data_IF_231716490957
#
_entry.id   IF_231716490957
#
_cell.length_a   1.000
_cell.length_b   1.000
_cell.length_c   1.000
_cell.angle_alpha   90.00
_cell.angle_beta   90.00
_cell.angle_gamma   90.00
#
_symmetry.space_group_name_H-M   'P 1'
#
loop_
_entity.id
_entity.type
_entity.pdbx_description
1 polymer ?
#
# COMPACT_ATOMS: atom_id res chain seq x y z
N UNK A 1 -11.12 -1.64 0.18
CA UNK A 1 -11.51 -1.66 1.53
C UNK A 1 -11.43 -3.07 2.38
N UNK A 2 -11.59 -4.14 1.52
CA UNK A 2 -11.45 -5.33 2.25
C UNK A 2 -10.28 -5.63 2.65
N UNK A 3 -8.97 -5.04 2.11
CA UNK A 3 -7.58 -5.42 2.56
C UNK A 3 -6.75 -6.19 1.48
N UNK A 4 -7.64 -6.68 0.21
CA UNK A 4 -7.40 -7.10 -0.70
C UNK A 4 -6.26 -6.29 -1.36
N UNK A 5 -5.10 -6.95 -1.59
CA UNK A 5 -4.18 -6.22 -2.53
C UNK A 5 -3.83 -7.26 -4.24
N UNK A 6 -3.42 -5.80 -5.03
CA UNK A 6 -3.28 -6.22 -6.14
C UNK A 6 -2.25 -5.45 -6.87
N UNK A 7 -1.38 -6.31 -7.74
CA UNK A 7 -0.51 -5.91 -8.59
C UNK A 7 -0.91 -5.00 -9.54
N UNK A 8 -0.82 -3.95 -9.62
CA UNK A 8 -0.91 -3.06 -10.74
C UNK A 8 0.21 -2.77 -11.72
N UNK A 9 1.77 -2.95 -11.05
CA UNK A 9 2.66 -2.82 -12.14
C UNK A 9 3.75 -3.87 -11.24
N UNK A 10 4.57 -4.58 -11.81
CA UNK A 10 6.07 -5.28 -11.49
C UNK A 10 6.78 -4.43 -10.55
N UNK A 11 7.42 -4.87 -9.84
CA UNK A 11 8.50 -4.35 -9.12
C UNK A 11 9.58 -3.67 -9.64
N UNK A 12 9.50 -4.71 -11.31
CA UNK A 12 10.44 -4.27 -11.97
C UNK A 12 11.03 -2.67 -12.70
N UNK A 13 9.50 -2.49 -12.91
CA UNK A 13 8.76 -1.13 -13.26
C UNK A 13 9.06 -0.20 -12.46
N UNK A 14 9.47 1.36 -12.53
CA UNK A 14 8.85 2.43 -11.98
C UNK A 14 7.43 2.26 -12.07
N UNK A 15 6.88 3.36 -10.55
CA UNK A 15 5.14 3.79 -10.89
C UNK A 15 5.65 4.59 -11.42
N UNK A 16 4.17 5.55 -11.28
CA UNK A 16 3.67 6.49 -11.81
C UNK A 16 2.76 7.29 -10.65
N UNK A 17 3.08 8.41 -10.62
CA UNK A 17 2.26 9.22 -9.44
C UNK A 17 1.68 10.40 -10.16
N UNK A 18 1.75 10.69 -11.70
CA UNK A 18 1.30 11.94 -12.31
C UNK A 18 1.91 13.14 -11.68
N UNK A 19 2.54 12.94 -11.23
CA UNK A 19 3.18 14.54 -10.16
C UNK A 19 5.13 14.08 -10.37
N UNK A 20 5.84 15.63 -10.32
CA UNK A 20 6.71 15.73 -10.65
C UNK A 20 7.91 14.98 -9.92
N UNK A 21 7.08 14.02 -8.91
CA UNK A 21 8.31 13.24 -7.81
C UNK A 21 8.87 11.74 -8.75
N UNK A 22 9.91 11.74 -8.69
CA UNK A 22 10.49 10.26 -9.36
C UNK A 22 10.26 9.29 -8.54
N UNK A 23 9.88 8.35 -9.11
CA UNK A 23 9.37 7.08 -8.56
C UNK A 23 10.14 6.06 -8.58
N UNK A 24 11.59 6.16 -8.81
CA UNK A 24 12.69 5.12 -9.33
C UNK A 24 12.78 4.70 -8.36
N UNK A 25 12.99 3.39 -7.88
CA UNK A 25 13.85 2.69 -6.59
C UNK A 25 12.53 2.56 -5.65
N UNK A 26 11.49 3.24 -5.79
CA UNK A 26 10.63 2.93 -4.55
C UNK A 26 9.23 2.32 -4.96
N UNK A 27 9.34 1.57 -3.49
CA UNK A 27 7.84 0.35 -3.46
C UNK A 27 6.77 1.48 -3.47
N UNK A 28 5.85 1.62 -3.89
CA UNK A 28 4.29 2.26 -3.96
C UNK A 28 3.24 1.72 -3.48
N UNK A 29 2.07 1.71 -2.09
CA UNK A 29 1.04 1.43 -2.29
C UNK A 29 0.26 2.44 -2.35
N UNK A 30 -1.37 1.83 -3.47
CA UNK A 30 -2.11 3.00 -3.29
C UNK A 30 -3.46 2.36 -2.72
N UNK A 31 -4.13 3.38 -2.02
CA UNK A 31 -5.48 2.91 -1.24
C UNK A 31 -6.44 3.28 -1.28
N UNK A 32 -7.19 2.18 -2.16
CA UNK A 32 -8.84 3.04 -3.14
C UNK A 32 -8.94 3.88 -2.23
N UNK A 33 -10.10 5.12 -2.33
CA UNK A 33 -10.47 5.74 -1.71
C UNK A 33 -10.49 7.50 -1.56
N UNK A 34 -11.55 8.24 -1.02
CA UNK A 34 -11.49 9.40 -0.90
C UNK A 34 -11.06 9.75 0.98
N UNK A 35 -9.72 9.96 1.52
CA UNK A 35 -9.48 9.88 2.64
C UNK A 35 -9.27 11.62 3.06
N UNK A 36 -9.58 11.95 2.54
CA UNK A 36 -10.11 14.21 2.95
C UNK A 36 -11.34 13.49 3.73
N UNK A 37 -12.06 12.85 2.73
CA UNK A 37 -13.52 12.93 3.42
C UNK A 37 -14.25 11.37 4.11
N UNK A 38 -13.09 10.27 3.54
CA UNK A 38 -13.64 9.25 4.51
C UNK A 38 -12.34 8.28 5.61
N UNK A 39 -12.91 7.80 6.70
CA UNK A 39 -11.60 7.00 7.20
C UNK A 39 -11.53 5.83 6.23
N UNK A 40 -10.17 5.58 6.17
CA UNK A 40 -9.56 4.03 5.46
C UNK A 40 -10.08 3.18 6.53
N UNK A 41 -10.62 1.89 6.30
CA UNK A 41 -10.92 0.42 7.02
C UNK A 41 -9.77 -0.29 7.64
N UNK A 42 -10.22 -0.55 9.07
CA UNK A 42 -9.15 -1.34 9.54
C UNK A 42 -8.59 -2.53 8.48
N UNK A 43 -9.10 -3.26 7.71
CA UNK A 43 -9.04 -4.54 6.97
C UNK A 43 -8.05 -3.49 5.48
N UNK A 44 -8.51 -2.25 4.81
CA UNK A 44 -7.51 -1.74 4.17
C UNK A 44 -6.10 -1.38 4.57
N UNK A 45 -5.98 -0.91 6.10
CA UNK A 45 -5.10 -0.13 6.40
C UNK A 45 -4.02 -1.47 6.50
N UNK A 46 -4.30 -2.64 6.91
CA UNK A 46 -3.71 -3.80 7.90
C UNK A 46 -3.51 -4.57 6.37
N UNK A 47 -4.04 -4.17 5.29
CA UNK A 47 -3.32 -4.49 3.96
C UNK A 47 -2.03 -4.04 3.50
N UNK A 48 -2.42 -2.66 3.22
CA UNK A 48 -1.33 -1.89 3.38
C UNK A 48 -0.31 -2.09 3.79
N UNK A 49 -0.21 -2.30 5.51
CA UNK A 49 0.66 -2.46 6.29
C UNK A 49 1.31 -3.94 5.40
N UNK A 50 0.78 -4.83 5.37
CA UNK A 50 0.89 -6.22 4.49
C UNK A 50 1.80 -5.54 3.71
N UNK A 51 1.41 -5.55 2.54
CA UNK A 51 2.46 -4.86 1.30
C UNK A 51 3.47 -4.33 1.70
N UNK A 52 3.68 -3.49 3.01
CA UNK A 52 4.96 -2.68 2.74
C UNK A 52 5.65 -3.42 3.95
N UNK A 53 5.56 -4.64 4.25
CA UNK A 53 6.21 -5.62 5.19
C UNK A 53 6.43 -6.62 4.13
N UNK A 54 5.86 -7.12 3.41
CA UNK A 54 6.17 -8.07 2.23
C UNK A 54 7.49 -7.33 1.73
N UNK A 55 7.26 -6.03 1.50
CA UNK A 55 8.40 -5.07 0.44
C UNK A 55 9.66 -4.77 1.15
N UNK A 56 9.36 -4.84 2.76
CA UNK A 56 10.58 -4.97 3.49
C UNK A 56 11.78 -5.76 3.74
N UNK A 57 10.97 -6.92 3.54
CA UNK A 57 11.74 -8.51 3.66
C UNK A 57 12.36 -8.36 2.23
N UNK A 58 11.25 -8.68 1.21
CA UNK A 58 12.01 -8.69 -0.54
C UNK A 58 12.73 -7.78 -0.44
N UNK A 59 12.88 -6.74 -0.10
CA UNK A 59 13.79 -5.83 -0.99
C UNK A 59 14.56 -5.09 -0.07
N UNK A 60 14.85 -5.15 1.61
CA UNK A 60 15.61 -4.88 2.76
C UNK A 60 15.29 -3.09 2.59
N UNK A 61 13.92 -2.75 2.52
CA UNK A 61 13.82 -1.16 2.75
C UNK A 61 13.11 -1.27 4.27
N UNK A 62 13.58 -0.49 4.63
CA UNK A 62 13.46 -0.10 6.35
C UNK A 62 12.11 0.77 6.57
N UNK A 63 11.12 0.33 7.08
CA UNK A 63 10.10 1.08 7.68
C UNK A 63 10.13 2.87 7.77
N UNK A 64 11.49 2.86 8.42
CA UNK A 64 12.01 4.27 8.15
C UNK A 64 11.72 5.33 7.24
N UNK A 65 11.84 4.47 6.42
CA UNK A 65 11.80 5.04 4.88
C UNK A 65 10.30 5.37 4.32
N UNK A 66 9.65 5.17 5.20
CA UNK A 66 7.93 5.15 4.51
C UNK A 66 7.24 6.70 4.63
N UNK A 67 6.97 7.00 3.42
CA UNK A 67 6.51 9.21 3.51
C UNK A 67 4.80 8.29 3.00
N UNK A 68 4.28 9.13 2.73
CA UNK A 68 3.16 9.60 1.68
C UNK A 68 3.63 10.57 0.69
N UNK A 69 2.34 10.48 -0.45
CA UNK A 69 3.01 11.24 -1.73
C UNK A 69 3.02 12.80 -1.18
N UNK A 70 2.69 13.34 -0.84
CA UNK A 70 2.36 14.93 0.08
C UNK A 70 3.96 15.00 0.63
N UNK A 71 4.20 14.49 0.84
CA UNK A 71 5.62 14.51 1.83
C UNK A 71 7.19 14.42 0.49
N UNK A 72 6.49 13.79 -0.35
CA UNK A 72 7.69 13.46 -1.37
C UNK A 72 7.09 14.35 -2.85
N UNK A 73 6.15 15.03 -2.63
CA UNK A 73 5.84 15.98 -3.79
C UNK A 73 5.19 17.11 -3.56
N UNK A 74 5.12 18.21 -4.33
CA UNK A 74 4.42 19.26 -4.02
C UNK A 74 2.64 19.42 -5.03
N UNK A 75 1.86 20.37 -4.56
CA UNK A 75 1.12 20.50 -5.02
C UNK A 75 -0.20 19.16 -5.08
N UNK A 76 -0.03 18.53 -3.72
CA UNK A 76 -1.10 17.47 -3.82
C UNK A 76 -1.33 16.89 -2.38
N UNK A 77 -2.68 16.89 -2.24
CA UNK A 77 -3.29 16.19 -1.01
C UNK A 77 -2.80 14.69 -0.70
N UNK A 78 -3.02 14.31 -1.44
CA UNK A 78 -2.53 12.36 -1.42
C UNK A 78 -1.89 12.21 -0.30
N UNK A 79 -2.32 11.01 0.37
CA UNK A 79 -3.36 10.55 0.48
C UNK A 79 -4.85 10.96 0.73
N UNK A 80 -4.44 11.77 1.60
CA UNK A 80 -5.96 12.87 2.47
C UNK A 80 -5.48 12.34 3.44
N UNK A 81 -6.07 13.63 4.98
CA UNK A 81 -6.17 13.61 5.78
C UNK A 81 -6.25 12.62 6.67
N UNK A 82 -7.12 11.90 6.53
CA UNK A 82 -7.17 10.91 7.34
C UNK A 82 -6.08 9.65 7.14
N UNK A 83 -6.18 9.48 6.22
CA UNK A 83 -4.78 8.07 5.90
C UNK A 83 -3.74 8.71 6.36
N UNK A 84 -3.29 9.98 5.73
CA UNK A 84 -2.26 10.58 6.62
C UNK A 84 -1.73 10.93 8.24
N UNK A 85 -2.99 10.98 8.67
CA UNK A 85 -3.06 10.62 10.24
C UNK A 85 -2.09 9.51 10.36
N UNK A 86 -2.42 8.48 9.73
CA UNK A 86 -2.12 7.36 9.96
C UNK A 86 -0.67 6.91 9.91
N UNK A 87 -0.22 7.64 9.04
CA UNK A 87 1.48 8.01 8.35
C UNK A 87 2.29 8.44 9.64
N UNK A 88 0.99 9.67 9.97
CA UNK A 88 2.41 10.70 10.58
C UNK A 88 2.03 10.34 11.86
N UNK A 89 1.62 9.61 12.54
CA UNK A 89 1.44 9.07 13.85
C UNK A 89 2.49 7.71 14.12
N UNK A 90 2.66 7.49 13.15
CA UNK A 90 3.77 6.32 12.89
C UNK A 90 2.89 5.00 12.94
N UNK A 91 1.37 5.03 13.25
CA UNK A 91 0.70 4.15 13.18
C UNK A 91 0.91 2.75 12.11
N UNK A 92 0.77 3.32 10.87
CA UNK A 92 1.39 2.43 9.90
C UNK A 92 2.21 2.16 9.93
N UNK A 93 3.27 2.38 10.26
CA UNK A 93 4.67 2.40 10.49
C UNK A 93 4.80 1.21 11.51
N UNK A 94 4.51 1.13 12.67
CA UNK A 94 4.10 0.50 13.83
C UNK A 94 3.72 -0.78 13.13
N UNK A 95 2.83 -0.79 12.44
CA UNK A 95 1.54 -2.05 12.31
C UNK A 95 3.07 -3.09 11.39
N UNK A 96 3.51 -2.22 10.00
CA UNK A 96 4.49 -2.72 9.59
C UNK A 96 5.83 -3.50 10.04
N UNK A 97 6.55 -2.67 11.32
CA UNK A 97 7.17 -3.54 12.11
C UNK A 97 7.07 -4.52 12.58
N UNK A 98 5.66 -4.37 13.54
CA UNK A 98 5.04 -6.05 13.79
C UNK A 98 4.66 -6.87 13.16
N UNK A 99 4.56 -7.01 11.73
CA UNK A 99 4.35 -7.86 10.71
C UNK A 99 5.55 -8.33 10.89
N UNK A 100 6.78 -7.74 10.36
CA UNK A 100 8.27 -8.18 10.13
C UNK A 100 8.64 -8.70 11.81
N UNK A 101 8.68 -8.49 12.59
CA UNK A 101 8.73 -9.20 13.67
C UNK A 101 8.14 -10.43 14.21
N UNK A 102 6.59 -10.26 13.74
CA UNK A 102 5.79 -11.66 13.57
C UNK A 102 6.62 -12.85 13.55
N UNK A 103 7.22 -12.73 11.96
CA UNK A 103 7.56 -13.67 11.34
C UNK A 103 7.51 -13.70 9.71
N UNK A 104 8.16 -14.31 8.88
CA UNK A 104 7.75 -13.84 7.46
C UNK A 104 6.74 -13.81 6.78
N UNK A 105 6.48 -12.65 6.37
CA UNK A 105 5.50 -12.17 5.36
C UNK A 105 5.18 -12.96 3.95
N UNK A 106 4.34 -13.44 4.10
CA UNK A 106 4.57 -14.30 2.26
C UNK A 106 3.12 -13.89 1.51
N UNK A 107 3.48 -13.37 0.47
CA UNK A 107 1.90 -13.14 -0.30
C UNK A 107 2.35 -13.84 -1.61
N UNK A 108 1.29 -14.60 -1.46
CA UNK A 108 1.33 -15.57 -3.02
C UNK A 108 0.38 -14.96 -4.08
N UNK A 109 1.27 -14.71 -5.11
CA UNK A 109 0.64 -14.62 -6.21
C UNK A 109 -0.51 -15.17 -7.38
N UNK A 110 -1.82 -14.77 -7.96
CA UNK A 110 -2.92 -15.22 -7.76
C UNK A 110 -2.99 -14.90 -9.79
N UNK A 111 -2.78 -15.41 -10.63
CA UNK A 111 -2.44 -15.10 -11.88
C UNK A 111 -3.80 -15.66 -13.07
N UNK A 112 -3.29 -15.25 -14.41
CA UNK A 112 -4.16 -16.15 -15.54
C UNK A 112 -5.50 -16.12 -14.47
N UNK A 113 -6.15 -16.94 -15.52
CA UNK A 113 -7.22 -17.39 -15.46
C UNK A 113 -8.30 -17.33 -14.19
N UNK A 114 -7.01 -17.71 -12.96
CA UNK A 114 -7.78 -17.91 -11.26
C UNK A 114 -7.95 -16.33 -10.61
N UNK A 115 -6.72 -15.49 -11.18
CA UNK A 115 -7.25 -14.11 -10.81
C UNK A 115 -8.06 -13.43 -11.40
N UNK A 116 -8.60 -13.44 -12.17
CA UNK A 116 -9.55 -13.32 -13.58
C UNK A 116 -10.75 -13.77 -12.48
N UNK A 117 -11.28 -15.43 -11.97
CA UNK A 117 -12.05 -15.42 -11.28
C UNK A 117 -12.17 -14.53 -9.89
N UNK A 118 -11.13 -14.72 -9.25
CA UNK A 118 -10.76 -14.02 -7.57
C UNK A 118 -11.24 -12.52 -8.15
N UNK A 119 -11.11 -11.56 -9.16
CA UNK A 119 -11.55 -10.21 -9.23
C UNK A 119 -12.68 -10.58 -9.51
N UNK A 120 -13.77 -11.30 -10.26
CA UNK A 120 -14.68 -11.39 -10.41
C UNK A 120 -15.86 -11.51 -9.08
N UNK A 121 -15.11 -12.22 -8.34
CA UNK A 121 -15.89 -12.79 -6.98
C UNK A 121 -15.73 -11.90 -6.04
N UNK A 122 -14.84 -10.98 -5.76
CA UNK A 122 -14.60 -9.72 -4.96
C UNK A 122 -15.84 -8.81 -5.54
N UNK A 123 -15.57 -8.23 -6.74
CA UNK A 123 -16.51 -7.21 -7.46
C UNK A 123 -17.95 -7.73 -7.04
N UNK A 124 -18.40 -9.01 -7.08
CA UNK A 124 -19.49 -9.28 -6.96
C UNK A 124 -19.91 -9.42 -5.12
N UNK A 125 -19.20 -9.64 -4.68
CA UNK A 125 -19.33 -9.78 -3.17
C UNK A 125 -19.47 -8.42 -3.01
N UNK A 126 -18.54 -7.49 -3.63
CA UNK A 126 -18.41 -6.16 -3.13
C UNK A 126 -19.36 -4.94 -3.60
#
# INVERSE_FOLDING_TARGET
RDGNIFELRRTAIAGDTATNYDTTGHFLVVCEGNFDEEPISEAQLNGAALAFAWATQEFGITSSTLASHRQVASGTSCPGANLQAHVSSGDLRRRIDDMVTAGAVQLQPVCGPQAAEAVAAIEAGG
#
